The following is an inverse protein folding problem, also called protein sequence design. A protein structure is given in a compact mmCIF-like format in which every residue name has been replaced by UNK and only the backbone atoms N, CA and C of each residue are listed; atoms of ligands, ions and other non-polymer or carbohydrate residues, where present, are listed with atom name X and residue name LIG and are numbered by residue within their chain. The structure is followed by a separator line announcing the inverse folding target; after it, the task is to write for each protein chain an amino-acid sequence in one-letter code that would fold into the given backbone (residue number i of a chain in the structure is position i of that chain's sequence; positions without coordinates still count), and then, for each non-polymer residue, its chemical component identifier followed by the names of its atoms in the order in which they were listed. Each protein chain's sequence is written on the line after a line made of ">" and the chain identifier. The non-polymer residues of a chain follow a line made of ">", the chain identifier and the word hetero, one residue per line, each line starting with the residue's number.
data_IF_522462868417
#
_entry.id   IF_522462868417
#
_cell.length_a   1.000
_cell.length_b   1.000
_cell.length_c   1.000
_cell.angle_alpha   90.00
_cell.angle_beta   90.00
_cell.angle_gamma   90.00
#
_symmetry.space_group_name_H-M   'P 1'
#
loop_
_entity.id
_entity.type
_entity.pdbx_description
1 polymer ?
#
# COMPACT_ATOMS: atom_id res chain seq x y z
N UNK A 1 7.96 0.63 18.92
CA UNK A 1 8.44 0.33 17.75
C UNK A 1 7.61 0.91 16.46
N UNK A 2 8.65 0.82 15.27
CA UNK A 2 7.35 1.57 14.28
C UNK A 2 7.34 0.44 13.39
N UNK A 3 5.76 0.19 12.84
CA UNK A 3 5.33 -0.53 11.76
C UNK A 3 5.23 -0.35 10.60
N UNK A 4 5.76 0.94 10.25
CA UNK A 4 6.73 1.39 9.07
C UNK A 4 7.57 0.58 8.47
N UNK A 5 7.46 -0.64 7.60
CA UNK A 5 8.28 -1.63 7.38
C UNK A 5 9.06 -0.91 5.86
N UNK A 6 8.92 -0.06 5.43
CA UNK A 6 9.38 0.64 4.23
C UNK A 6 8.36 1.75 3.74
N UNK A 7 9.41 2.40 3.13
CA UNK A 7 8.46 3.90 2.04
C UNK A 7 8.85 4.21 0.54
N UNK A 8 7.88 4.40 -0.47
CA UNK A 8 8.56 5.03 -1.58
C UNK A 8 7.26 5.94 -2.41
N UNK A 9 7.51 6.28 -3.11
CA UNK A 9 6.81 7.34 -4.63
C UNK A 9 7.08 6.42 -5.72
N UNK A 10 5.99 6.61 -6.52
CA UNK A 10 5.66 6.13 -7.95
C UNK A 10 6.74 6.92 -8.82
N UNK A 11 6.85 5.86 -9.73
CA UNK A 11 7.86 6.68 -10.74
C UNK A 11 6.41 7.27 -11.98
N UNK A 12 6.87 8.01 -12.94
CA UNK A 12 6.30 8.92 -14.02
C UNK A 12 5.03 7.93 -14.48
N UNK A 13 5.09 6.87 -14.47
CA UNK A 13 4.23 6.08 -15.01
C UNK A 13 3.85 4.76 -14.31
N UNK A 14 3.56 5.53 -12.65
CA UNK A 14 2.82 4.89 -11.52
C UNK A 14 3.36 3.31 -10.90
N UNK A 15 4.53 3.23 -11.33
CA UNK A 15 5.17 1.59 -11.05
C UNK A 15 5.91 2.08 -9.97
N UNK A 16 6.34 1.47 -8.50
CA UNK A 16 7.20 1.18 -7.71
C UNK A 16 7.02 0.16 -7.24
N UNK A 17 8.39 -0.12 -6.46
CA UNK A 17 8.83 -1.80 -5.81
C UNK A 17 9.11 -0.83 -4.45
N UNK A 18 8.80 -1.96 -3.57
CA UNK A 18 9.29 -1.83 -2.09
C UNK A 18 9.88 -3.22 -1.30
N UNK A 19 10.90 -3.05 -0.62
CA UNK A 19 11.56 -4.22 -0.02
C UNK A 19 11.21 -3.55 1.77
N UNK A 20 10.93 -4.21 2.57
CA UNK A 20 10.80 -4.00 4.35
C UNK A 20 11.42 -4.98 4.84
N UNK A 21 11.46 -4.73 6.16
CA UNK A 21 11.58 -6.04 7.37
C UNK A 21 10.66 -4.89 8.31
N UNK A 22 10.53 -5.83 8.77
CA UNK A 22 9.43 -6.08 10.28
C UNK A 22 10.09 -7.19 10.96
N UNK A 23 9.98 -6.79 12.40
CA UNK A 23 10.58 -7.40 13.70
C UNK A 23 9.75 -7.93 14.68
N UNK A 24 8.88 -8.47 14.94
CA UNK A 24 7.53 -8.59 16.40
C UNK A 24 8.18 -9.38 17.12
N UNK A 25 8.47 -8.74 18.44
CA UNK A 25 9.12 -8.72 19.44
C UNK A 25 8.39 -10.05 20.37
N UNK A 26 7.32 -10.74 20.02
CA UNK A 26 6.75 -11.55 20.89
C UNK A 26 6.60 -12.98 19.98
N UNK A 27 7.02 -14.24 20.40
CA UNK A 27 6.95 -15.56 19.97
C UNK A 27 5.93 -15.65 19.12
N UNK A 28 5.77 -16.42 17.67
CA UNK A 28 4.16 -16.77 17.44
C UNK A 28 3.74 -15.31 16.68
N UNK A 29 4.32 -13.96 16.98
CA UNK A 29 3.36 -12.85 16.14
C UNK A 29 4.52 -12.79 14.50
N UNK A 30 4.03 -13.74 13.55
CA UNK A 30 4.69 -13.11 11.85
C UNK A 30 4.61 -11.79 11.50
N UNK A 31 4.75 -10.61 11.18
CA UNK A 31 4.28 -9.89 10.33
C UNK A 31 3.17 -9.67 9.42
N UNK A 32 2.24 -9.52 9.50
CA UNK A 32 0.60 -8.95 9.01
C UNK A 32 1.10 -7.41 8.10
N UNK A 33 1.55 -7.67 6.90
CA UNK A 33 1.50 -6.85 6.04
C UNK A 33 0.69 -5.69 5.46
N UNK A 34 0.42 -4.73 5.47
CA UNK A 34 -0.63 -3.46 4.75
C UNK A 34 0.30 -2.72 3.67
N UNK A 35 0.06 -2.18 2.62
CA UNK A 35 0.32 -1.09 1.21
C UNK A 35 -1.06 0.28 1.80
N UNK A 36 0.08 0.75 2.39
CA UNK A 36 -0.22 1.90 2.49
C UNK A 36 -0.51 3.26 1.59
N UNK A 37 -1.48 3.57 0.50
CA UNK A 37 -1.70 4.33 -0.37
C UNK A 37 -1.84 5.81 -0.33
N UNK A 38 -1.13 6.81 -0.27
CA UNK A 38 -1.24 7.91 -0.16
C UNK A 38 -1.58 9.12 -1.56
N UNK A 39 -2.41 9.13 -2.34
CA UNK A 39 -2.68 9.76 -3.31
C UNK A 39 -3.46 11.25 -3.75
N UNK A 40 -3.70 12.08 -4.41
CA UNK A 40 -4.34 13.33 -4.52
C UNK A 40 -5.03 13.01 -5.68
N UNK A 41 -6.75 12.81 -5.67
CA UNK A 41 -7.42 12.70 -7.32
C UNK A 41 -7.13 14.02 -7.32
N UNK A 42 -7.56 14.38 -8.83
CA UNK A 42 -7.64 15.60 -9.73
C UNK A 42 -8.99 16.73 -9.05
N UNK A 43 -10.36 15.99 -8.82
CA UNK A 43 -11.53 16.34 -8.38
C UNK A 43 -11.60 17.13 -7.20
N UNK A 44 -10.60 17.11 -5.90
CA UNK A 44 -10.40 17.43 -4.91
C UNK A 44 -9.27 18.00 -4.12
N UNK A 45 -8.17 17.69 -4.82
CA UNK A 45 -6.77 18.19 -4.80
C UNK A 45 -6.27 17.85 -2.75
N UNK A 46 -7.54 17.07 -2.25
CA UNK A 46 -7.51 16.66 -0.80
C UNK A 46 -6.56 15.01 -1.00
N UNK A 47 -5.77 15.29 0.32
CA UNK A 47 -4.93 13.80 0.07
C UNK A 47 -5.98 12.52 0.44
N UNK A 48 -6.17 11.74 -0.64
CA UNK A 48 -6.93 10.15 0.15
C UNK A 48 -6.01 9.30 0.40
N UNK A 49 -6.71 8.60 1.57
CA UNK A 49 -5.64 7.49 1.72
C UNK A 49 -6.37 5.77 1.80
N UNK A 50 -5.56 4.94 0.59
CA UNK A 50 -6.24 3.93 0.67
C UNK A 50 -5.31 2.12 1.36
N UNK A 51 -5.65 1.46 1.99
CA UNK A 51 -5.33 -0.14 2.55
C UNK A 51 -5.67 -0.99 1.75
N UNK A 52 -4.39 -1.61 1.58
CA UNK A 52 -4.52 -3.08 0.87
C UNK A 52 -3.75 -3.91 1.73
N UNK A 53 -4.92 -5.22 2.13
CA UNK A 53 -3.73 -6.26 2.71
C UNK A 53 -3.13 -7.09 2.02
N UNK A 54 -1.68 -7.00 2.00
CA UNK A 54 -0.73 -8.07 1.65
C UNK A 54 -1.26 -9.36 2.08
N UNK A 55 -0.45 -10.16 0.77
CA UNK A 55 -0.33 -11.52 1.63
C UNK A 55 1.21 -11.85 2.64
N UNK A 56 0.97 -12.46 3.92
CA UNK A 56 2.37 -12.86 4.43
C UNK A 56 3.49 -13.62 3.59
N UNK A 57 3.93 -13.02 2.36
CA UNK A 57 5.50 -13.98 1.76
C UNK A 57 6.72 -12.99 1.81
N UNK A 58 7.64 -14.17 2.66
CA UNK A 58 8.75 -13.43 3.30
C UNK A 58 10.02 -13.80 2.45
N UNK A 59 11.04 -12.97 2.62
CA UNK A 59 12.12 -13.08 1.45
C UNK A 59 12.44 -14.63 1.31
N UNK A 60 12.57 -15.41 -0.09
CA UNK A 60 13.27 -14.65 -0.91
C UNK A 60 12.06 -14.53 -2.43
N UNK A 61 10.73 -14.34 -1.76
CA UNK A 61 9.56 -14.60 -2.54
C UNK A 61 9.14 -13.13 -2.81
N UNK A 62 8.40 -12.84 -3.80
CA UNK A 62 7.56 -11.07 -4.03
C UNK A 62 6.92 -11.53 -4.78
N UNK A 63 5.78 -10.60 -4.31
CA UNK A 63 4.22 -10.55 -4.32
C UNK A 63 4.20 -9.02 -5.44
N UNK A 64 3.34 -9.64 -7.12
CA UNK A 64 3.48 -8.85 -7.67
C UNK A 64 1.74 -8.59 -7.55
N UNK A 65 1.38 -7.24 -6.80
CA UNK A 65 0.10 -6.93 -6.94
C UNK A 65 -0.96 -5.87 -8.20
N UNK A 66 -0.10 -5.86 -9.02
CA UNK A 66 -0.68 -6.16 -10.45
C UNK A 66 -0.99 -4.33 -10.86
N UNK A 67 -2.04 -3.68 -11.51
CA UNK A 67 -2.34 -2.50 -11.44
C UNK A 67 -3.56 -2.50 -10.14
N UNK A 68 -3.36 -1.13 -9.56
CA UNK A 68 -3.99 -0.26 -8.54
C UNK A 68 -4.88 0.81 -9.00
N UNK A 69 -6.35 0.83 -9.15
CA UNK A 69 -6.75 2.42 -9.44
C UNK A 69 -7.02 2.83 -8.79
N UNK A 70 -6.96 4.18 -8.46
CA UNK A 70 -6.78 5.15 -7.39
C UNK A 70 -8.27 6.17 -7.21
N UNK A 71 -9.12 5.85 -8.25
CA UNK A 71 -10.17 6.60 -8.54
C UNK A 71 -11.45 6.18 -7.82
N UNK A 72 -12.03 6.77 -6.81
CA UNK A 72 -13.01 6.62 -6.30
C UNK A 72 -14.39 6.35 -6.71
N UNK A 73 -15.03 4.84 -7.40
CA UNK A 73 -16.18 5.01 -8.14
C UNK A 73 -17.45 5.20 -7.15
N UNK A 74 -17.68 5.35 -6.38
CA UNK A 74 -18.26 5.67 -5.35
C UNK A 74 -19.05 6.99 -5.47
N UNK A 75 -18.53 7.69 -6.38
CA UNK A 75 -19.12 9.30 -6.51
C UNK A 75 -19.89 9.68 -7.88
N UNK A 76 -19.97 8.14 -8.87
CA UNK A 76 -20.33 8.44 -9.84
C UNK A 76 -21.99 8.10 -9.80
N UNK A 77 -22.84 7.81 -8.75
CA UNK A 77 -24.04 8.04 -8.39
C UNK A 77 -25.19 9.24 -7.83
N UNK A 78 -24.57 10.50 -8.76
CA UNK A 78 -25.53 11.65 -8.25
C UNK A 78 -25.81 12.36 -9.18
N UNK A 79 -27.48 11.50 -10.54
CA UNK A 79 -27.87 12.70 -11.86
C UNK A 79 -29.10 12.56 -10.76
#
# INVERSE_FOLDING_TARGET
>A
MDDLMAQTKTDKYGKFSLYGCAIDPFEGNDPDPYLKIVHKCTHDKKKVKMEIGLVPIFTANYQNIGKIELEDTRQSNKN
#
